data_IF_502809260230
#
_entry.id   IF_502809260230
#
_cell.length_a   1.000
_cell.length_b   1.000
_cell.length_c   1.000
_cell.angle_alpha   90.00
_cell.angle_beta   90.00
_cell.angle_gamma   90.00
#
_symmetry.space_group_name_H-M   'P 1'
#
loop_
_entity.id
_entity.type
_entity.pdbx_description
1 polymer ?
#
# COMPACT_ATOMS: atom_id res chain seq x y z
N UNK A 1 -1.32 10.23 -16.42
CA UNK A 1 -1.88 9.45 -15.31
C UNK A 1 -1.57 10.57 -14.35
N UNK A 2 -2.81 10.89 -13.08
CA UNK A 2 -2.55 11.73 -12.07
C UNK A 2 -2.51 10.71 -10.88
N UNK A 3 -2.08 11.48 -9.74
CA UNK A 3 -2.87 11.15 -8.03
C UNK A 3 -2.63 12.45 -7.28
N UNK A 4 -3.22 12.11 -6.72
CA UNK A 4 -3.80 13.32 -5.63
C UNK A 4 -2.90 12.98 -4.21
N UNK A 5 -2.12 13.54 -3.47
CA UNK A 5 -1.41 14.03 -2.40
C UNK A 5 -1.13 15.21 -1.90
N UNK A 6 -1.60 14.98 -0.22
CA UNK A 6 -1.60 15.67 0.18
C UNK A 6 -2.43 17.25 -0.29
N UNK A 7 -3.51 16.94 -0.66
CA UNK A 7 -4.21 17.99 -1.63
C UNK A 7 -3.68 18.72 -3.50
N UNK A 8 -2.89 18.39 -3.46
CA UNK A 8 -1.96 18.52 -4.75
C UNK A 8 -1.94 17.55 -5.49
N UNK A 9 -2.28 17.62 -6.82
CA UNK A 9 -2.30 16.61 -8.10
C UNK A 9 -0.80 16.23 -8.71
N UNK A 10 -0.35 15.31 -8.93
CA UNK A 10 0.94 14.77 -9.43
C UNK A 10 0.91 13.66 -10.73
N UNK A 11 1.68 14.07 -11.61
CA UNK A 11 1.97 13.59 -12.91
C UNK A 11 2.90 12.05 -12.41
N UNK A 12 2.20 10.69 -12.88
CA UNK A 12 3.07 9.68 -13.33
C UNK A 12 2.84 9.02 -14.29
N UNK A 13 3.90 8.28 -14.21
CA UNK A 13 3.46 7.76 -15.80
C UNK A 13 3.75 6.05 -15.17
N UNK A 14 3.48 5.33 -15.91
CA UNK A 14 3.72 3.75 -16.40
C UNK A 14 4.22 3.25 -17.35
N UNK A 15 5.58 2.46 -17.01
CA UNK A 15 6.57 2.04 -18.39
C UNK A 15 6.66 0.43 -17.90
N UNK A 16 6.62 0.06 -19.14
CA UNK A 16 6.82 -1.89 -19.25
C UNK A 16 8.33 -1.86 -20.14
N UNK A 17 9.03 -2.51 -19.36
CA UNK A 17 10.06 -2.41 -20.63
C UNK A 17 10.02 -3.89 -20.47
N UNK A 18 10.64 -4.77 -21.70
CA UNK A 18 10.88 -6.04 -22.12
C UNK A 18 12.66 -6.38 -23.29
N UNK A 19 13.24 -7.07 -22.18
CA UNK A 19 14.45 -7.25 -22.33
C UNK A 19 13.86 -8.73 -23.08
N UNK A 20 14.88 -8.90 -24.10
CA UNK A 20 14.91 -10.24 -25.06
C UNK A 20 16.38 -11.32 -25.01
N UNK A 21 16.70 -11.87 -24.56
CA UNK A 21 18.30 -12.24 -24.24
C UNK A 21 17.78 -14.47 -25.34
N UNK A 22 18.40 -14.38 -26.47
CA UNK A 22 18.15 -15.68 -27.13
C UNK A 22 19.52 -16.50 -27.55
N UNK A 23 19.56 -17.88 -26.76
CA UNK A 23 20.86 -18.77 -27.09
C UNK A 23 19.89 -19.81 -28.10
N UNK A 24 21.01 -19.80 -29.04
CA UNK A 24 20.32 -21.28 -29.92
C UNK A 24 20.02 -22.40 -28.98
N UNK A 25 21.09 -22.54 -28.22
CA UNK A 25 21.25 -24.20 -26.99
C UNK A 25 19.87 -23.91 -26.10
N UNK A 26 19.58 -22.50 -25.47
CA UNK A 26 18.78 -22.58 -24.38
C UNK A 26 17.51 -21.87 -24.60
N UNK A 27 16.86 -21.64 -25.82
CA UNK A 27 16.01 -21.21 -26.17
C UNK A 27 16.20 -19.91 -25.82
N UNK A 28 14.88 -18.95 -25.33
CA UNK A 28 15.20 -17.46 -24.85
C UNK A 28 14.70 -17.34 -23.39
N UNK A 29 15.19 -15.97 -23.06
CA UNK A 29 14.74 -15.66 -21.10
C UNK A 29 14.27 -14.36 -22.09
N UNK A 30 13.69 -13.80 -21.35
CA UNK A 30 13.25 -12.55 -21.30
C UNK A 30 12.82 -11.78 -19.69
N UNK A 31 13.49 -10.62 -19.94
CA UNK A 31 13.46 -10.37 -18.70
C UNK A 31 12.34 -8.77 -18.83
N UNK A 32 11.05 -8.62 -18.02
CA UNK A 32 10.14 -7.78 -18.10
C UNK A 32 10.26 -7.22 -16.87
N UNK A 33 10.08 -6.24 -16.85
CA UNK A 33 9.90 -4.95 -15.60
C UNK A 33 8.87 -4.22 -15.89
N UNK A 34 7.60 -3.63 -15.18
CA UNK A 34 6.70 -2.80 -14.65
C UNK A 34 7.38 -1.66 -13.78
N UNK A 35 7.26 -0.31 -14.47
CA UNK A 35 7.49 0.52 -13.48
C UNK A 35 6.12 1.33 -13.11
N UNK A 36 6.05 2.29 -11.91
CA UNK A 36 5.42 3.09 -11.42
C UNK A 36 6.17 4.50 -10.70
N UNK A 37 6.38 5.14 -12.02
CA UNK A 37 7.22 6.52 -11.96
C UNK A 37 6.42 7.86 -11.68
N UNK A 38 7.27 8.50 -10.74
CA UNK A 38 6.39 9.63 -10.09
C UNK A 38 7.45 10.25 -11.27
N UNK A 39 6.12 11.01 -12.18
CA UNK A 39 7.87 12.18 -12.89
C UNK A 39 7.44 13.83 -12.55
N UNK A 40 6.98 14.28 -11.30
CA UNK A 40 6.91 15.28 -10.92
C UNK A 40 7.73 15.20 -9.64
N UNK A 41 8.38 16.15 -9.06
CA UNK A 41 9.27 16.55 -7.60
C UNK A 41 7.81 16.19 -6.30
N UNK A 42 8.06 15.01 -5.86
CA UNK A 42 7.12 14.48 -5.08
C UNK A 42 7.47 14.40 -3.82
N UNK A 43 7.47 14.86 -2.25
CA UNK A 43 7.77 14.32 -0.92
C UNK A 43 7.04 13.17 -0.56
N UNK A 44 7.59 12.15 -1.28
CA UNK A 44 6.77 10.83 -0.53
C UNK A 44 7.22 10.58 0.78
N UNK A 45 8.18 11.40 1.37
CA UNK A 45 8.52 10.48 2.70
C UNK A 45 7.49 11.62 3.90
N UNK A 46 6.40 11.79 2.97
CA UNK A 46 5.46 12.83 4.05
C UNK A 46 4.23 11.51 4.19
N UNK A 47 4.45 10.57 3.25
CA UNK A 47 3.35 9.84 3.25
C UNK A 47 3.35 9.08 5.13
N UNK A 48 2.12 8.61 5.76
CA UNK A 48 1.81 8.45 6.62
C UNK A 48 0.58 7.67 7.01
N UNK A 49 0.31 7.12 7.70
CA UNK A 49 -0.92 6.28 8.22
C UNK A 49 -2.14 6.85 8.33
N UNK A 50 -2.41 8.65 8.71
CA UNK A 50 -3.40 9.31 8.88
C UNK A 50 -3.40 10.11 6.70
N UNK A 51 -2.46 10.24 6.46
CA UNK A 51 -1.82 10.70 4.92
C UNK A 51 -1.35 9.85 4.07
N UNK A 52 -2.03 8.56 4.18
CA UNK A 52 -1.19 7.70 2.84
C UNK A 52 -0.64 8.25 1.56
N UNK A 53 -0.05 7.65 0.82
CA UNK A 53 0.20 8.13 -0.45
C UNK A 53 -0.60 6.52 -1.43
N UNK A 54 -1.93 7.17 -1.76
CA UNK A 54 -2.98 5.93 -2.45
C UNK A 54 -2.84 6.01 -4.17
N UNK A 55 -1.91 4.92 -4.29
CA UNK A 55 -1.47 4.59 -5.59
C UNK A 55 -2.38 3.70 -6.60
N UNK A 56 -2.70 3.52 -8.08
CA UNK A 56 -3.06 2.70 -8.20
C UNK A 56 -2.12 1.69 -9.05
N UNK A 57 -1.37 0.59 -8.38
CA UNK A 57 -0.68 -0.25 -9.05
C UNK A 57 -0.89 -1.59 -9.16
N UNK A 58 -0.97 -2.27 -10.45
CA UNK A 58 -1.16 -3.31 -11.51
C UNK A 58 -2.65 -3.40 -11.26
N UNK A 59 -3.97 -2.52 -11.06
CA UNK A 59 -4.94 -2.26 -11.00
C UNK A 59 -5.35 -2.66 -9.36
N UNK A 60 -4.42 -2.71 -8.45
CA UNK A 60 -4.70 -2.92 -7.33
C UNK A 60 -4.74 -0.94 -6.68
N UNK A 61 -5.20 -1.27 -5.66
CA UNK A 61 -4.74 -0.01 -4.68
C UNK A 61 -3.94 -0.09 -3.59
N UNK A 62 -2.94 0.30 -3.48
CA UNK A 62 -2.20 0.53 -2.73
C UNK A 62 -1.94 2.08 -1.78
N UNK A 63 -2.30 1.78 -0.61
CA UNK A 63 -1.97 2.58 0.93
C UNK A 63 -1.36 2.69 0.97
N UNK A 64 -0.18 3.49 1.15
CA UNK A 64 1.71 3.56 1.18
C UNK A 64 1.40 4.43 2.53
N UNK A 65 1.98 4.29 4.15
CA UNK A 65 1.71 4.77 4.88
C UNK A 65 3.09 5.06 5.51
N UNK A 66 4.34 4.22 4.88
CA UNK A 66 5.24 4.67 5.09
C UNK A 66 6.46 4.22 3.83
N UNK A 67 7.90 5.17 3.78
CA UNK A 67 8.49 5.04 2.77
C UNK A 67 9.94 5.49 3.32
N UNK A 68 10.83 4.30 3.03
CA UNK A 68 12.09 4.70 3.04
C UNK A 68 12.87 4.60 1.66
N UNK A 69 14.36 4.90 1.51
CA UNK A 69 15.17 4.50 0.48
C UNK A 69 14.42 3.67 -0.82
N UNK A 70 14.63 2.42 -0.07
CA UNK A 70 14.18 1.13 -0.99
C UNK A 70 13.28 0.15 -0.26
N UNK A 71 12.49 0.47 0.10
CA UNK A 71 10.99 0.09 0.69
C UNK A 71 10.20 0.86 0.66
N UNK A 72 8.58 0.38 0.80
CA UNK A 72 6.87 0.75 1.03
C UNK A 72 6.84 0.28 2.09
N UNK A 73 5.81 0.52 2.95
CA UNK A 73 4.91 -0.04 4.36
C UNK A 73 3.59 0.69 3.64
N UNK A 74 3.10 -0.63 3.24
CA UNK A 74 1.84 -0.24 2.87
C UNK A 74 0.38 -0.35 4.47
N UNK A 75 -0.56 0.00 4.45
CA UNK A 75 -1.60 0.12 4.85
C UNK A 75 -2.66 -0.98 4.52
N UNK A 76 -2.73 -2.62 5.34
CA UNK A 76 -3.58 -3.43 4.49
C UNK A 76 -5.18 -3.69 5.20
N UNK A 77 -5.49 -2.42 6.20
CA UNK A 77 -6.46 -2.54 7.22
C UNK A 77 -7.61 -2.02 6.12
N UNK A 78 -9.19 -2.15 6.96
CA UNK A 78 -10.24 -0.88 6.71
C UNK A 78 -10.76 -0.58 7.52
N UNK A 79 -11.56 0.99 6.93
CA UNK A 79 -11.89 1.90 8.09
C UNK A 79 -13.79 1.47 8.25
N UNK A 80 -13.83 1.82 9.97
CA UNK A 80 -15.13 1.03 9.99
C UNK A 80 -15.59 2.42 10.59
N UNK A 81 -16.71 3.46 9.92
CA UNK A 81 -17.51 4.57 10.44
C UNK A 81 -18.20 3.41 12.05
N UNK A 82 -18.43 3.63 13.07
CA UNK A 82 -18.69 3.07 14.42
C UNK A 82 -19.85 4.28 15.22
N UNK A 83 -21.02 4.16 15.43
CA UNK A 83 -21.55 4.69 17.20
C UNK A 83 -21.34 3.67 18.11
N UNK A 84 -21.19 4.64 19.59
CA UNK A 84 -20.51 4.69 20.47
C UNK A 84 -22.24 2.68 20.85
N UNK A 85 -21.54 1.70 21.53
CA UNK A 85 -21.83 0.43 21.41
C UNK A 85 -22.16 -0.18 20.18
N UNK A 86 -21.68 0.20 18.86
CA UNK A 86 -21.70 -0.57 17.59
C UNK A 86 -20.52 -1.66 17.73
N UNK A 87 -21.24 -2.57 16.57
CA UNK A 87 -19.56 -3.98 16.90
C UNK A 87 -19.30 -4.07 15.01
N UNK A 88 -18.46 -4.29 15.01
CA UNK A 88 -17.56 -4.83 13.64
C UNK A 88 -16.96 -6.57 13.81
N UNK A 89 -17.05 -7.22 13.04
CA UNK A 89 -16.42 -8.69 13.30
C UNK A 89 -15.22 -8.55 11.99
N UNK A 90 -13.86 -8.55 12.29
CA UNK A 90 -12.95 -8.34 11.54
C UNK A 90 -11.94 -9.71 12.05
N UNK A 91 -11.35 -10.44 10.86
CA UNK A 91 -10.38 -11.58 11.09
C UNK A 91 -11.27 -12.83 12.01
N UNK A 92 -12.33 -12.53 12.00
CA UNK A 92 -13.39 -13.48 13.14
C UNK A 92 -13.07 -13.31 14.50
N UNK A 93 -12.89 -11.87 14.97
CA UNK A 93 -12.67 -11.09 16.05
C UNK A 93 -13.92 -10.15 16.40
N UNK A 94 -14.68 -10.12 17.15
CA UNK A 94 -15.47 -8.87 17.25
C UNK A 94 -14.59 -7.78 18.18
N UNK A 95 -15.02 -6.66 17.39
CA UNK A 95 -14.65 -5.40 17.47
C UNK A 95 -15.79 -4.25 18.11
N UNK A 96 -15.76 -4.35 19.25
CA UNK A 96 -17.04 -2.55 19.58
C UNK A 96 -16.27 -1.74 20.20
N UNK A 97 -17.00 -0.72 19.75
CA UNK A 97 -16.81 0.70 20.07
C UNK A 97 -17.57 0.86 21.52
N UNK A 98 -16.69 0.78 22.68
CA UNK A 98 -17.51 1.06 23.98
C UNK A 98 -18.18 1.92 24.21
N UNK A 99 -17.76 3.22 23.47
CA UNK A 99 -17.16 4.65 24.17
C UNK A 99 -16.49 5.86 23.11
N UNK A 100 -17.06 6.86 22.96
CA UNK A 100 -15.85 8.24 22.23
C UNK A 100 -15.89 8.76 23.93
N UNK A 101 -14.44 9.50 24.01
CA UNK A 101 -14.20 10.43 25.24
C UNK A 101 -14.26 11.62 24.41
N UNK A 102 -14.57 12.61 25.41
CA UNK A 102 -14.71 14.39 25.05
C UNK A 102 -13.52 14.95 24.57
N UNK A 103 -12.35 14.45 24.67
CA UNK A 103 -10.78 14.56 24.13
C UNK A 103 -10.35 14.14 22.98
N UNK A 104 -11.37 13.04 22.51
CA UNK A 104 -11.26 12.01 20.78
C UNK A 104 -10.89 10.73 21.12
N UNK A 105 -10.17 10.34 22.43
CA UNK A 105 -10.41 8.95 22.95
C UNK A 105 -10.93 8.24 22.69
N UNK A 106 -10.68 7.30 22.30
CA UNK A 106 -12.15 6.12 22.05
C UNK A 106 -11.53 4.71 23.22
N UNK A 107 -13.01 4.16 23.50
CA UNK A 107 -12.59 2.67 24.39
C UNK A 107 -12.88 1.70 23.77
N UNK A 108 -12.09 0.86 23.08
CA UNK A 108 -12.64 -0.98 22.13
C UNK A 108 -12.82 -1.34 22.78
N UNK A 109 -13.48 -2.81 22.79
CA UNK A 109 -13.31 -3.93 23.61
C UNK A 109 -13.20 -4.77 22.34
N UNK A 110 -12.22 -5.66 22.15
CA UNK A 110 -11.88 -6.89 21.55
C UNK A 110 -12.49 -8.06 22.32
N UNK A 111 -13.46 -8.85 22.10
CA UNK A 111 -13.74 -10.40 22.65
C UNK A 111 -13.32 -10.45 24.36
N UNK A 112 -13.77 -8.79 24.70
CA UNK A 112 -13.69 -8.71 26.43
C UNK A 112 -11.91 -8.01 26.41
N UNK A 113 -11.18 -7.92 25.64
CA UNK A 113 -10.28 -7.08 25.79
C UNK A 113 -10.43 -5.68 25.75
N UNK A 114 -10.54 -4.79 26.80
CA UNK A 114 -10.57 -3.56 26.37
C UNK A 114 -9.52 -2.60 26.56
N UNK A 115 -9.35 -1.57 25.63
CA UNK A 115 -8.07 -0.53 25.38
C UNK A 115 -8.54 0.35 25.16
N UNK A 116 -7.89 1.82 25.67
CA UNK A 116 -8.15 2.80 25.11
C UNK A 116 -6.86 3.59 24.58
N UNK A 117 -7.67 4.09 23.22
CA UNK A 117 -6.62 4.39 22.52
C UNK A 117 -7.19 6.34 21.97
N UNK A 118 -6.10 6.44 22.16
CA UNK A 118 -5.87 8.53 21.94
C UNK A 118 -6.34 8.34 20.68
N UNK A 119 -6.91 9.75 20.21
CA UNK A 119 -6.95 10.77 19.40
C UNK A 119 -6.27 10.28 18.18
N UNK A 120 -6.08 10.18 16.79
CA UNK A 120 -4.44 9.94 16.24
C UNK A 120 -3.38 8.72 16.95
N UNK A 121 -3.93 7.80 17.73
CA UNK A 121 -3.15 6.90 18.15
C UNK A 121 -3.49 5.59 16.88
N UNK A 122 -2.51 4.71 17.35
CA UNK A 122 -2.56 3.06 17.34
C UNK A 122 -2.72 2.47 18.42
N UNK A 123 -3.65 1.40 18.75
CA UNK A 123 -3.54 0.61 19.98
C UNK A 123 -4.11 -0.45 19.65
N UNK A 124 -2.98 -2.24 20.09
CA UNK A 124 -2.97 -3.20 19.88
C UNK A 124 -3.88 -3.70 20.85
N UNK A 125 -5.23 -3.77 20.42
CA UNK A 125 -5.81 -4.17 21.56
C UNK A 125 -6.51 -6.16 21.27
N UNK A 126 -6.06 -7.18 21.83
CA UNK A 126 -6.47 -8.31 21.65
C UNK A 126 -5.68 -9.15 20.39
N UNK A 127 -4.31 -8.59 20.41
CA UNK A 127 -3.70 -8.82 18.65
C UNK A 127 -4.22 -7.87 17.45
N UNK A 128 -4.97 -7.34 17.91
CA UNK A 128 -5.95 -6.76 16.17
C UNK A 128 -5.50 -4.98 16.80
N UNK A 129 -4.65 -4.79 15.28
CA UNK A 129 -4.34 -2.75 15.15
C UNK A 129 -5.17 -2.20 15.03
N UNK A 130 -5.61 -1.40 15.83
CA UNK A 130 -6.57 -0.13 15.94
C UNK A 130 -5.87 0.92 15.69
N UNK A 131 -6.28 2.07 14.42
CA UNK A 131 -6.09 3.12 14.52
C UNK A 131 -7.46 3.90 14.59
N UNK A 132 -7.25 4.89 15.54
CA UNK A 132 -8.61 5.79 16.13
C UNK A 132 -8.40 7.45 14.87
N UNK A 133 -9.08 7.52 14.04
CA UNK A 133 -8.78 7.93 12.59
C UNK A 133 -9.53 9.27 12.84
N UNK A 134 -10.38 9.35 13.63
CA UNK A 134 -11.71 10.03 13.61
C UNK A 134 -12.78 10.41 14.51
N UNK A 135 -13.29 11.35 15.36
CA UNK A 135 -13.98 10.73 16.29
C UNK A 135 -14.97 12.03 16.49
N UNK A 136 -16.46 12.21 16.71
CA UNK A 136 -17.72 12.84 16.89
C UNK A 136 -18.21 12.78 18.26
N UNK A 137 -17.85 13.32 19.43
CA UNK A 137 -18.42 13.55 20.26
C UNK A 137 -19.53 14.52 21.20
N UNK A 138 -20.62 13.60 21.37
CA UNK A 138 -22.23 14.36 21.57
C UNK A 138 -21.89 14.56 22.83
N UNK A 139 -21.86 15.77 23.35
CA UNK A 139 -21.77 16.06 25.15
C UNK A 139 -23.53 15.82 25.88
N UNK A 140 -24.40 15.35 24.90
CA UNK A 140 -25.95 15.59 25.13
C UNK A 140 -26.22 14.33 25.26
N UNK A 141 -25.97 13.78 23.91
CA UNK A 141 -26.09 12.04 23.66
C UNK A 141 -25.10 10.97 23.42
N UNK A 142 -24.43 10.87 24.68
CA UNK A 142 -22.91 9.93 24.46
C UNK A 142 -22.91 8.73 23.85
N UNK A 143 -24.29 8.43 23.42
CA UNK A 143 -24.87 6.87 22.77
C UNK A 143 -24.57 7.11 21.20
N UNK A 144 -25.37 8.59 20.82
CA UNK A 144 -24.77 9.12 19.53
C UNK A 144 -23.37 9.70 19.15
N UNK A 145 -22.29 9.50 20.13
CA UNK A 145 -21.17 9.65 19.51
C UNK A 145 -20.04 8.64 18.41
N UNK A 146 -19.50 9.25 18.01
CA UNK A 146 -18.98 7.98 16.85
C UNK A 146 -17.71 8.30 16.38
N UNK A 147 -16.99 7.04 16.44
CA UNK A 147 -15.44 7.51 15.47
C UNK A 147 -15.47 6.04 14.28
N UNK A 148 -14.37 6.79 13.91
CA UNK A 148 -14.26 5.87 12.62
C UNK A 148 -13.14 5.43 12.85
N UNK A 149 -12.85 4.33 12.92
CA UNK A 149 -11.35 3.35 12.82
C UNK A 149 -10.95 2.79 11.94
N UNK A 150 -9.42 2.60 11.44
CA UNK A 150 -8.85 2.03 10.96
C UNK A 150 -8.76 0.30 11.77
N UNK A 151 -8.89 -0.55 10.95
CA UNK A 151 -8.37 -2.02 11.93
C UNK A 151 -7.65 -2.64 10.93
N UNK A 152 -6.56 -3.51 11.04
CA UNK A 152 -5.76 -3.69 9.93
C UNK A 152 -4.38 -3.79 10.30
N UNK A 153 -3.54 -3.92 9.77
CA UNK A 153 -2.21 -4.20 9.00
C UNK A 153 -1.04 -3.53 8.82
N UNK A 154 -0.04 -3.38 9.30
CA UNK A 154 1.05 -2.49 8.11
C UNK A 154 2.14 -4.19 7.27
N UNK A 155 1.98 -4.11 5.98
CA UNK A 155 3.18 -4.92 5.18
C UNK A 155 4.45 -4.05 4.94
N UNK A 156 5.49 -4.53 4.64
CA UNK A 156 6.71 -3.61 4.59
C UNK A 156 6.82 -4.90 3.39
N UNK A 157 7.62 -4.19 2.06
CA UNK A 157 7.77 -4.82 1.11
C UNK A 157 9.14 -3.69 0.57
N UNK A 158 10.63 -4.77 0.69
CA UNK A 158 11.99 -3.78 0.06
C UNK A 158 12.03 -4.15 -1.37
N UNK A 159 12.78 -3.80 -1.76
CA UNK A 159 13.48 -3.88 -3.01
C UNK A 159 14.14 -5.34 -3.39
N UNK A 160 13.41 -6.10 -4.28
CA UNK A 160 13.83 -7.59 -4.29
C UNK A 160 13.05 -8.38 -3.70
N UNK A 161 12.08 -7.99 -2.82
CA UNK A 161 11.13 -8.84 -2.04
C UNK A 161 10.70 -9.47 -3.14
N UNK A 162 9.84 -11.04 -2.86
CA UNK A 162 8.61 -11.29 -3.66
C UNK A 162 7.25 -10.23 -4.02
N UNK A 163 7.24 -10.25 -4.82
CA UNK A 163 5.70 -9.61 -5.06
C UNK A 163 4.61 -10.80 -5.04
N UNK A 164 4.91 -11.79 -6.19
CA UNK A 164 4.08 -12.99 -6.10
C UNK A 164 4.98 -14.08 -6.43
N UNK A 165 4.30 -14.88 -7.03
CA UNK A 165 5.23 -16.59 -7.25
C UNK A 165 6.55 -16.26 -8.41
N UNK A 166 6.15 -15.39 -9.18
CA UNK A 166 7.16 -15.29 -10.68
C UNK A 166 7.53 -13.88 -10.42
N UNK A 167 7.06 -12.76 -9.66
CA UNK A 167 7.50 -11.81 -9.73
C UNK A 167 8.59 -11.03 -8.44
N UNK A 168 9.03 -9.69 -8.49
CA UNK A 168 10.00 -9.37 -7.27
C UNK A 168 9.77 -7.81 -7.32
N UNK A 169 9.61 -7.06 -5.98
CA UNK A 169 9.41 -5.99 -6.02
C UNK A 169 10.89 -5.32 -6.73
N UNK A 170 10.51 -4.00 -7.32
CA UNK A 170 12.02 -3.45 -7.59
C UNK A 170 11.70 -1.80 -7.34
N UNK A 171 12.17 -1.15 -6.00
CA UNK A 171 11.47 -0.05 -5.49
C UNK A 171 12.86 0.67 -5.22
N UNK A 172 13.19 1.80 -5.23
CA UNK A 172 14.47 2.81 -5.53
C UNK A 172 14.20 4.45 -5.52
N UNK A 173 14.93 4.95 -4.48
CA UNK A 173 15.35 6.25 -4.79
C UNK A 173 14.05 7.21 -4.20
N UNK A 174 13.29 6.44 -3.46
CA UNK A 174 11.68 7.43 -3.00
C UNK A 174 12.36 8.39 -1.93
N UNK A 175 13.37 8.66 -1.42
CA UNK A 175 13.62 9.93 -0.73
C UNK A 175 14.48 11.19 -1.52
N UNK A 176 14.47 10.67 -2.58
CA UNK A 176 14.85 11.10 -3.79
C UNK A 176 14.27 12.56 -4.54
N UNK A 177 13.91 13.72 -3.96
CA UNK A 177 13.81 14.87 -4.43
C UNK A 177 13.90 15.53 -5.86
N UNK A 178 13.55 14.72 -6.46
CA UNK A 178 13.75 14.68 -8.12
C UNK A 178 13.06 14.31 -9.14
N UNK A 179 12.55 14.73 -10.44
CA UNK A 179 11.87 13.95 -11.45
C UNK A 179 12.44 12.85 -11.66
N UNK A 180 12.27 11.80 -12.19
CA UNK A 180 12.12 10.60 -12.58
C UNK A 180 13.03 10.99 -14.09
N UNK A 181 13.81 10.27 -14.39
CA UNK A 181 14.57 10.55 -15.83
C UNK A 181 14.83 9.42 -15.83
N UNK A 182 14.05 9.09 -17.01
CA UNK A 182 14.35 7.34 -18.12
C UNK A 182 15.39 7.36 -18.99
N UNK A 183 16.71 6.49 -19.03
CA UNK A 183 17.60 6.26 -20.40
C UNK A 183 17.36 5.04 -20.29
N UNK A 184 17.91 4.76 -21.87
CA UNK A 184 18.11 3.47 -22.68
C UNK A 184 18.53 2.42 -21.69
N UNK A 185 18.68 2.57 -20.60
CA UNK A 185 19.38 1.56 -19.59
C UNK A 185 19.30 1.67 -17.94
N UNK A 186 18.68 2.73 -17.67
CA UNK A 186 18.38 2.81 -16.13
C UNK A 186 17.06 4.17 -16.04
N UNK A 187 16.52 3.24 -14.94
CA UNK A 187 15.21 4.25 -14.59
C UNK A 187 16.47 5.12 -13.22
N UNK A 188 16.27 6.32 -13.02
CA UNK A 188 16.29 7.62 -12.22
C UNK A 188 15.71 8.35 -11.44
N UNK A 189 15.54 8.18 -10.05
CA UNK A 189 14.56 8.97 -9.68
C UNK A 189 13.60 7.69 -8.46
N UNK A 190 12.58 8.68 -7.91
CA UNK A 190 11.70 7.67 -7.47
C UNK A 190 10.41 6.46 -7.76
N UNK A 191 10.65 5.11 -7.97
CA UNK A 191 10.19 4.70 -8.33
C UNK A 191 9.26 3.78 -7.96
N UNK A 192 8.32 2.71 -8.11
CA UNK A 192 8.13 1.63 -7.55
C UNK A 192 7.43 0.56 -8.64
N UNK A 193 8.06 -0.62 -8.66
CA UNK A 193 7.40 -1.73 -9.83
C UNK A 193 7.72 -2.94 -9.15
N UNK A 194 7.80 -4.17 -10.14
CA UNK A 194 8.15 -5.32 -10.38
C UNK A 194 8.86 -5.68 -11.40
N UNK A 195 9.63 -6.85 -11.14
CA UNK A 195 10.01 -7.61 -12.93
C UNK A 195 9.71 -9.31 -12.28
N UNK A 196 10.06 -10.01 -13.42
CA UNK A 196 9.97 -11.24 -13.27
C UNK A 196 11.03 -11.65 -13.11
N UNK A 197 10.71 -12.67 -12.44
CA UNK A 197 12.36 -14.02 -12.42
C UNK A 197 12.47 -14.65 -14.00
N UNK A 198 13.63 -14.22 -14.64
CA UNK A 198 13.98 -14.67 -15.56
C UNK A 198 14.45 -16.11 -15.67
N UNK A 199 13.49 -16.66 -16.84
CA UNK A 199 13.34 -18.15 -16.84
C UNK A 199 14.04 -18.55 -18.00
N UNK A 200 15.06 -19.35 -18.62
CA UNK A 200 14.54 -19.76 -19.87
C UNK A 200 13.92 -21.00 -20.57
N UNK A 201 13.56 -20.39 -21.59
CA UNK A 201 11.91 -21.12 -22.16
C UNK A 201 12.75 -21.57 -23.43
N UNK A 202 12.29 -22.88 -23.67
CA UNK A 202 12.17 -23.47 -25.36
C UNK A 202 11.81 -22.37 -26.35
N UNK A 203 12.38 -22.42 -27.51
CA UNK A 203 12.02 -21.58 -28.59
C UNK A 203 10.94 -21.97 -29.21
N UNK A 204 10.02 -23.01 -29.19
CA UNK A 204 8.82 -23.39 -29.72
C UNK A 204 7.65 -23.24 -28.84
N UNK A 205 7.69 -22.98 -27.48
CA UNK A 205 6.49 -22.65 -26.72
C UNK A 205 5.94 -21.44 -27.04
N UNK A 206 4.86 -21.31 -26.91
CA UNK A 206 3.76 -19.94 -27.12
C UNK A 206 4.01 -19.46 -25.74
N UNK A 207 4.13 -18.55 -25.36
CA UNK A 207 4.42 -17.83 -24.12
C UNK A 207 3.50 -16.23 -23.69
N UNK A 208 2.81 -16.23 -23.43
CA UNK A 208 2.07 -15.09 -22.78
C UNK A 208 2.83 -14.46 -21.78
N UNK A 209 3.32 -13.24 -21.42
CA UNK A 209 3.71 -13.26 -20.40
C UNK A 209 2.46 -12.17 -19.90
N UNK A 210 2.16 -12.81 -18.53
CA UNK A 210 0.61 -12.01 -17.58
C UNK A 210 1.69 -11.14 -16.50
N UNK A 211 1.15 -9.87 -16.82
CA UNK A 211 1.28 -8.98 -15.47
C UNK A 211 0.86 -9.66 -14.31
N UNK A 212 1.51 -9.33 -12.84
CA UNK A 212 0.88 -9.52 -11.79
C UNK A 212 -0.87 -8.93 -11.98
N UNK A 213 -1.60 -9.92 -10.61
CA UNK A 213 -3.53 -9.07 -10.91
C UNK A 213 -3.77 -8.85 -12.37
N UNK A 214 -3.53 -10.25 -13.41
CA UNK A 214 -3.95 -10.01 -14.52
C UNK A 214 -3.93 -8.78 -14.94
N UNK A 215 -3.18 -7.98 -14.84
CA UNK A 215 -3.24 -6.74 -15.71
C UNK A 215 -3.00 -5.93 -16.74
N UNK A 216 -2.34 -7.32 -17.62
CA UNK A 216 -1.70 -6.87 -19.07
C UNK A 216 -1.47 -8.34 -19.06
N UNK A 217 -1.92 -8.67 -20.35
CA UNK A 217 -1.44 -9.76 -21.24
C UNK A 217 -0.44 -9.31 -22.15
N UNK A 218 0.68 -10.05 -22.38
CA UNK A 218 1.90 -9.51 -23.67
C UNK A 218 2.08 -10.98 -24.14
#
# INVERSE_FOLDING_TARGET
MTITFQGAEYDIEEILTVNVEADLEKGYKSEVEYYYIFSEIIDLAKANQIDPLEIRFLGKTLKIAGITDDSITEFVGENYPLESGDTVVVEGKTIKLVRVGSGGAIIVDIDGVTETIKSKETGNVNGINIYNLETHYDSNNQAASAAEISVGGFKTYKDGDSYDFDWNWIIGNLNEKSSTEITDKEVKGPFIGVKNKPLWKDLDSENCFELPNDYLDI
#
